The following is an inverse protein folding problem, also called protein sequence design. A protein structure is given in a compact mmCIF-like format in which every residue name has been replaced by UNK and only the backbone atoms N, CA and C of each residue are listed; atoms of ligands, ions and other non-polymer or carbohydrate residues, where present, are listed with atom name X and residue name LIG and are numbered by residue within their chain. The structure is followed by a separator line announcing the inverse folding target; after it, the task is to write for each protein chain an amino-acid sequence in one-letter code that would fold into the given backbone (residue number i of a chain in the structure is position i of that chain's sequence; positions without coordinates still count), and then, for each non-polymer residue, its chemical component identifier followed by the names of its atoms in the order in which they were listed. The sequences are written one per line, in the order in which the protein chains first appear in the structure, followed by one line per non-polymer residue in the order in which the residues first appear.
data_IF_647623665752
#
_entry.id   IF_647623665752
#
_cell.length_a   1.000
_cell.length_b   1.000
_cell.length_c   1.000
_cell.angle_alpha   90.00
_cell.angle_beta   90.00
_cell.angle_gamma   90.00
#
_symmetry.space_group_name_H-M   'P 1'
#
loop_
_entity.id
_entity.type
_entity.pdbx_description
1 polymer ?
#
# COMPACT_ATOMS: atom_id res chain seq x y z
N UNK A 1 16.38 12.40 13.14
CA UNK A 1 16.29 10.96 12.45
C UNK A 1 15.12 10.62 13.22
N UNK A 2 14.22 9.64 11.84
CA UNK A 2 12.77 9.20 12.06
C UNK A 2 13.55 8.21 13.00
N UNK A 3 13.20 7.59 14.62
CA UNK A 3 13.63 6.50 14.91
C UNK A 3 12.81 5.61 14.99
N UNK A 4 13.48 4.09 14.07
CA UNK A 4 12.93 3.29 13.32
C UNK A 4 11.95 2.51 15.19
N UNK A 5 11.01 2.03 14.54
CA UNK A 5 9.91 1.89 15.85
C UNK A 5 9.45 0.32 15.80
N UNK A 6 9.87 0.01 14.13
CA UNK A 6 8.87 -1.39 13.30
C UNK A 6 9.02 -2.83 14.19
N UNK A 7 10.44 -3.20 14.82
CA UNK A 7 10.09 -4.12 16.30
C UNK A 7 9.54 -4.14 17.11
N UNK A 8 8.70 -2.85 17.60
CA UNK A 8 8.50 -2.77 18.83
C UNK A 8 6.95 -2.67 17.65
N UNK A 9 6.38 -2.17 17.12
CA UNK A 9 5.08 -2.22 16.14
C UNK A 9 5.12 -3.30 16.09
N UNK A 10 5.48 -4.52 15.73
CA UNK A 10 5.42 -6.05 14.83
C UNK A 10 5.38 -7.02 16.31
N UNK A 11 6.66 -7.01 16.94
CA UNK A 11 7.08 -7.73 18.18
C UNK A 11 6.81 -7.46 19.68
N UNK A 12 6.63 -6.24 19.78
CA UNK A 12 7.15 -5.59 21.05
C UNK A 12 5.77 -6.50 22.12
N UNK A 13 4.84 -7.14 22.11
CA UNK A 13 4.14 -8.18 22.94
C UNK A 13 4.42 -9.52 22.70
N UNK A 14 4.90 -9.66 21.45
CA UNK A 14 5.76 -11.04 21.77
C UNK A 14 6.72 -11.42 22.09
N UNK A 15 8.00 -10.61 21.76
CA UNK A 15 9.63 -10.83 21.85
C UNK A 15 10.09 -9.40 21.93
N UNK A 16 9.19 -8.79 23.10
CA UNK A 16 9.78 -7.61 23.59
C UNK A 16 11.47 -6.96 23.55
N UNK A 17 12.61 -8.01 23.82
CA UNK A 17 13.82 -7.76 23.99
C UNK A 17 14.27 -8.15 22.77
N UNK A 18 13.77 -9.11 21.60
CA UNK A 18 14.23 -8.46 20.48
C UNK A 18 13.58 -7.45 19.44
N UNK A 19 12.41 -7.02 19.89
CA UNK A 19 11.79 -5.88 19.09
C UNK A 19 12.80 -4.49 19.42
N UNK A 20 13.21 -4.76 21.31
CA UNK A 20 14.25 -3.77 21.51
C UNK A 20 15.70 -3.29 20.88
N UNK A 21 16.21 -4.78 20.67
CA UNK A 21 17.54 -5.27 19.95
C UNK A 21 17.32 -4.60 19.05
N UNK A 22 16.38 -5.10 17.96
CA UNK A 22 16.07 -4.65 17.00
C UNK A 22 16.22 -3.22 16.12
N UNK A 23 15.10 -2.29 17.37
CA UNK A 23 15.01 -1.01 16.85
C UNK A 23 16.25 -0.26 17.78
N UNK A 24 16.55 -0.12 18.83
CA UNK A 24 17.53 0.62 19.56
C UNK A 24 18.97 -0.11 19.07
N UNK A 25 19.34 -0.90 18.97
CA UNK A 25 20.84 -1.39 19.11
C UNK A 25 21.10 -1.50 17.13
N UNK A 26 20.49 -2.36 16.70
CA UNK A 26 20.85 -2.25 15.23
C UNK A 26 20.38 -1.33 14.06
N UNK A 27 19.49 -0.46 14.28
CA UNK A 27 18.63 0.73 13.54
C UNK A 27 19.40 1.98 14.37
N UNK A 28 18.98 1.81 15.61
CA UNK A 28 19.44 2.92 16.92
C UNK A 28 21.26 3.19 16.69
N UNK A 29 21.59 1.83 17.03
CA UNK A 29 23.08 2.35 16.59
C UNK A 29 24.29 1.76 15.85
N UNK A 30 24.20 0.73 15.77
CA UNK A 30 24.49 -0.13 13.90
C UNK A 30 24.75 0.94 12.88
N UNK A 31 23.20 0.86 12.51
CA UNK A 31 23.10 1.89 10.93
C UNK A 31 22.91 2.86 11.03
N UNK A 32 22.93 3.48 12.19
CA UNK A 32 23.31 5.07 12.41
C UNK A 32 24.26 5.84 12.13
N UNK A 33 25.50 4.78 12.24
CA UNK A 33 26.80 5.08 11.81
C UNK A 33 27.68 5.63 10.52
N UNK A 34 26.59 6.28 9.95
CA UNK A 34 26.80 7.02 8.34
C UNK A 34 28.16 7.47 8.47
N UNK A 35 28.58 7.98 9.28
CA UNK A 35 30.31 8.40 9.23
C UNK A 35 31.60 7.02 8.83
N UNK A 36 31.37 5.79 8.87
CA UNK A 36 31.70 5.08 8.87
C UNK A 36 31.67 3.86 8.26
N UNK A 37 30.67 3.80 7.76
CA UNK A 37 29.56 2.99 6.52
C UNK A 37 28.35 3.38 6.31
N UNK A 38 28.22 4.41 5.09
CA UNK A 38 26.99 4.60 4.67
C UNK A 38 25.67 3.68 4.11
N UNK A 39 24.42 4.48 4.30
CA UNK A 39 23.52 3.48 4.42
C UNK A 39 23.71 2.56 3.27
N UNK A 40 23.74 3.30 1.96
CA UNK A 40 23.96 2.82 0.91
C UNK A 40 25.08 1.69 0.95
N UNK A 41 25.85 1.76 1.10
CA UNK A 41 26.76 0.64 1.36
C UNK A 41 26.28 -0.45 2.30
N UNK A 42 25.59 -0.54 3.27
CA UNK A 42 24.77 -1.05 4.51
C UNK A 42 24.17 -1.87 3.65
N UNK A 43 22.77 -0.97 3.05
CA UNK A 43 22.04 -2.01 2.16
C UNK A 43 22.72 -3.08 1.18
N UNK A 44 23.43 -2.64 0.37
CA UNK A 44 24.34 -3.55 -0.64
C UNK A 44 24.91 -5.26 0.29
N UNK A 45 25.17 -4.70 1.36
CA UNK A 45 25.88 -5.52 2.17
C UNK A 45 24.76 -6.79 2.15
N UNK A 46 23.74 -5.70 3.01
CA UNK A 46 22.61 -6.57 3.64
C UNK A 46 21.86 -7.60 2.90
N UNK A 47 21.23 -6.81 1.47
CA UNK A 47 21.27 -7.74 0.16
C UNK A 47 22.23 -8.69 -0.42
N UNK A 48 23.53 -8.26 -0.32
CA UNK A 48 23.95 -9.59 -0.87
C UNK A 48 24.34 -10.54 0.35
N UNK A 49 24.22 -10.33 1.53
CA UNK A 49 24.16 -11.19 2.77
C UNK A 49 22.89 -12.15 2.75
N UNK A 50 22.08 -11.48 2.40
CA UNK A 50 20.38 -12.10 2.47
C UNK A 50 20.86 -13.69 0.83
N UNK A 51 20.93 -12.91 -0.28
CA UNK A 51 20.86 -13.90 -1.65
C UNK A 51 22.12 -14.89 -0.98
N UNK A 52 23.12 -14.53 -0.61
CA UNK A 52 24.29 -15.42 -0.36
C UNK A 52 23.80 -16.67 1.29
N UNK A 53 22.73 -16.21 1.46
CA UNK A 53 21.79 -17.71 2.46
C UNK A 53 21.01 -18.13 1.84
N UNK A 54 20.81 -17.82 0.74
CA UNK A 54 19.64 -18.46 -0.20
C UNK A 54 18.26 -17.31 0.41
N UNK A 55 18.14 -17.11 0.83
CA UNK A 55 16.96 -15.93 1.37
C UNK A 55 16.59 -14.83 0.10
N UNK A 56 15.50 -15.30 -0.40
CA UNK A 56 15.14 -15.23 -1.80
C UNK A 56 13.28 -14.51 -1.59
N UNK A 57 12.72 -14.32 -0.17
CA UNK A 57 11.55 -14.32 0.38
C UNK A 57 11.37 -12.72 0.24
N UNK A 58 9.89 -12.31 1.23
CA UNK A 58 9.58 -11.18 1.57
C UNK A 58 11.01 -10.40 2.59
N UNK A 59 12.00 -11.11 3.27
CA UNK A 59 12.74 -10.19 3.72
C UNK A 59 13.80 -9.70 2.62
N UNK A 60 13.51 -10.67 1.65
CA UNK A 60 14.58 -9.65 0.21
C UNK A 60 14.35 -9.12 -0.58
N UNK A 61 12.63 -8.86 -0.38
CA UNK A 61 12.03 -7.78 -0.96
C UNK A 61 12.06 -6.30 -0.40
N UNK A 62 12.11 -6.57 1.12
CA UNK A 62 12.33 -5.34 2.07
C UNK A 62 13.49 -4.62 2.07
N UNK A 63 14.09 -5.79 2.31
CA UNK A 63 15.61 -4.87 1.84
C UNK A 63 16.13 -4.24 0.64
N UNK A 64 15.50 -4.79 -0.50
CA UNK A 64 15.62 -4.35 -2.21
C UNK A 64 15.33 -2.70 -2.16
N UNK A 65 13.43 -2.86 -1.72
CA UNK A 65 12.94 -1.53 -1.12
C UNK A 65 13.70 -0.48 -0.46
N UNK A 66 13.96 -0.92 0.54
CA UNK A 66 15.43 -0.16 1.45
C UNK A 66 16.51 0.22 0.90
N UNK A 67 17.35 -0.67 0.22
CA UNK A 67 18.29 -0.35 -0.72
C UNK A 67 17.82 0.80 -1.94
N UNK A 68 17.31 0.92 -2.32
CA UNK A 68 16.53 1.95 -3.29
C UNK A 68 16.35 3.50 -2.46
N UNK A 69 15.89 3.18 -1.12
CA UNK A 69 15.73 4.33 -0.74
C UNK A 69 16.70 5.41 -0.18
N UNK A 70 18.27 3.79 0.46
CA UNK A 70 19.47 4.72 0.83
C UNK A 70 20.20 4.55 -0.89
N UNK A 71 19.68 5.11 -1.65
CA UNK A 71 20.06 5.98 -3.08
C UNK A 71 20.59 4.42 -4.04
N UNK A 72 20.61 3.47 -3.66
CA UNK A 72 21.54 2.20 -4.58
C UNK A 72 20.16 2.55 -6.01
N UNK A 73 21.13 2.98 -7.20
CA UNK A 73 20.29 2.70 -8.30
C UNK A 73 20.21 1.50 -8.63
N UNK A 74 18.68 1.64 -9.88
CA UNK A 74 18.97 0.28 -10.14
C UNK A 74 19.96 -0.81 -11.16
N UNK A 75 20.55 0.32 -11.88
CA UNK A 75 22.28 -0.23 -12.89
C UNK A 75 22.59 -0.31 -11.32
N UNK A 76 23.25 -0.28 -10.35
CA UNK A 76 23.75 -0.73 -9.27
C UNK A 76 23.52 -1.70 -9.04
N UNK A 77 22.35 -1.75 -8.90
CA UNK A 77 21.52 -3.63 -8.54
C UNK A 77 21.91 -4.89 -9.49
N UNK A 78 21.58 -3.96 -10.75
CA UNK A 78 21.95 -5.11 -11.49
C UNK A 78 23.39 -5.56 -11.82
N UNK A 79 24.05 -4.64 -11.15
CA UNK A 79 25.49 -5.04 -11.41
C UNK A 79 25.70 -6.09 -10.40
N UNK A 80 25.50 -5.65 -8.83
CA UNK A 80 25.89 -6.31 -7.44
C UNK A 80 24.97 -7.86 -8.36
N UNK A 81 24.05 -8.23 -8.62
CA UNK A 81 23.13 -9.15 -8.79
C UNK A 81 23.71 -9.78 -9.91
N UNK A 82 24.32 -9.56 -10.87
CA UNK A 82 24.69 -9.81 -11.87
C UNK A 82 26.46 -10.55 -11.37
N UNK A 83 27.18 -9.67 -10.17
CA UNK A 83 28.18 -10.18 -9.72
C UNK A 83 28.20 -11.33 -8.67
N UNK A 84 26.93 -11.26 -7.38
CA UNK A 84 26.88 -12.31 -6.46
C UNK A 84 26.57 -13.67 -7.22
N UNK A 85 25.77 -13.61 -8.46
CA UNK A 85 25.40 -14.82 -8.95
C UNK A 85 26.79 -15.78 -8.88
N UNK A 86 27.98 -15.18 -9.47
CA UNK A 86 29.07 -16.12 -9.20
C UNK A 86 29.39 -16.61 -7.85
N UNK A 87 29.38 -15.99 -6.80
CA UNK A 87 29.24 -16.38 -5.43
C UNK A 87 27.86 -16.68 -4.72
N UNK A 88 26.74 -16.97 -5.06
CA UNK A 88 25.27 -17.33 -4.33
C UNK A 88 25.10 -18.29 -5.13
N UNK A 89 25.31 -18.44 -6.80
CA UNK A 89 24.44 -19.05 -7.37
C UNK A 89 23.67 -18.54 -7.93
N UNK A 90 23.54 -19.20 -9.48
CA UNK A 90 22.39 -18.78 -10.32
C UNK A 90 21.29 -18.81 -10.04
N UNK A 91 20.33 -19.71 -9.37
CA UNK A 91 19.16 -19.99 -8.61
C UNK A 91 19.04 -18.76 -7.99
N UNK A 92 19.52 -18.60 -7.03
CA UNK A 92 19.62 -17.23 -5.84
C UNK A 92 19.52 -15.72 -6.82
N UNK A 93 20.52 -15.47 -7.60
CA UNK A 93 20.65 -14.75 -8.34
C UNK A 93 19.19 -14.14 -9.20
N UNK A 94 18.92 -15.22 -9.82
CA UNK A 94 17.70 -15.42 -10.37
C UNK A 94 16.32 -15.09 -9.92
N UNK A 95 16.06 -15.69 -8.62
CA UNK A 95 15.12 -15.25 -7.62
C UNK A 95 15.47 -13.46 -7.00
N UNK A 96 16.32 -13.30 -7.00
CA UNK A 96 16.85 -12.01 -6.75
C UNK A 96 16.48 -10.93 -7.70
N UNK A 97 16.82 -11.33 -8.58
CA UNK A 97 16.28 -10.43 -10.02
C UNK A 97 14.79 -10.25 -10.04
N UNK A 98 14.44 -11.19 -10.21
CA UNK A 98 12.78 -11.48 -9.92
C UNK A 98 12.13 -10.28 -8.85
N UNK A 99 12.71 -10.02 -7.72
CA UNK A 99 12.29 -9.02 -6.71
C UNK A 99 12.84 -8.28 -7.23
N UNK A 100 14.09 -7.97 -7.14
CA UNK A 100 14.58 -6.52 -7.88
C UNK A 100 14.08 -5.57 -9.14
N UNK A 101 13.36 -6.54 -10.26
CA UNK A 101 12.58 -5.49 -11.09
C UNK A 101 11.07 -5.58 -10.43
N UNK A 102 10.67 -6.09 -9.55
CA UNK A 102 9.39 -5.60 -9.00
C UNK A 102 9.65 -4.32 -7.99
N UNK A 103 10.82 -4.28 -7.71
CA UNK A 103 10.96 -3.14 -6.65
C UNK A 103 11.58 -1.66 -7.76
N UNK A 104 12.04 -2.27 -8.50
CA UNK A 104 12.96 -1.08 -9.30
C UNK A 104 12.18 -0.59 -10.88
N UNK A 105 11.70 -1.54 -11.43
CA UNK A 105 10.86 -1.37 -12.72
C UNK A 105 9.55 -0.69 -12.37
N UNK A 106 8.81 -1.29 -11.38
CA UNK A 106 7.34 -1.07 -10.91
C UNK A 106 7.86 0.25 -10.34
N UNK A 107 9.30 0.75 -10.38
CA UNK A 107 9.33 1.54 -9.59
C UNK A 107 8.25 1.58 -7.90
N UNK A 108 8.75 2.53 -7.05
CA UNK A 108 7.84 3.04 -5.99
C UNK A 108 6.52 3.72 -6.69
N UNK A 109 6.04 3.14 -7.73
CA UNK A 109 4.55 3.21 -7.95
C UNK A 109 4.08 3.81 -6.70
N UNK A 110 3.88 5.03 -6.47
CA UNK A 110 3.47 5.75 -5.27
C UNK A 110 2.03 6.10 -5.61
N UNK A 111 1.71 4.49 -5.88
CA UNK A 111 0.28 4.28 -5.59
C UNK A 111 -1.16 5.41 -4.59
N UNK A 112 -1.77 5.72 -5.67
CA UNK A 112 -2.61 7.10 -5.98
C UNK A 112 -2.51 8.38 -6.31
N UNK A 113 -1.42 7.93 -7.89
CA UNK A 113 -1.61 8.78 -8.61
C UNK A 113 -1.01 9.98 -8.19
N UNK A 114 -1.11 11.23 -8.69
CA UNK A 114 -0.21 12.74 -8.39
C UNK A 114 -0.78 13.15 -6.89
N UNK A 115 -1.44 12.36 -5.79
CA UNK A 115 -2.22 12.37 -4.75
C UNK A 115 -0.85 11.78 -3.52
N UNK A 116 -0.68 10.92 -3.93
CA UNK A 116 0.03 9.78 -2.97
C UNK A 116 -0.51 8.84 -2.45
N UNK A 117 0.16 7.39 -1.98
CA UNK A 117 -0.60 6.25 -1.34
C UNK A 117 -1.31 6.89 0.04
N UNK A 118 -0.86 7.46 0.83
CA UNK A 118 -0.59 7.99 2.09
C UNK A 118 -0.22 7.04 3.23
N UNK A 119 -0.82 6.74 4.56
CA UNK A 119 -0.77 5.95 5.49
C UNK A 119 -1.48 4.78 5.12
N UNK A 120 -1.07 4.02 5.94
CA UNK A 120 -2.39 2.67 6.14
C UNK A 120 -3.51 2.93 7.03
N UNK A 121 -4.33 2.75 6.24
CA UNK A 121 -6.27 3.24 6.70
C UNK A 121 -6.39 2.08 8.33
N UNK A 122 -5.75 2.16 8.90
CA UNK A 122 -6.07 1.38 10.29
C UNK A 122 -6.97 2.24 10.93
N UNK A 123 -7.38 3.19 10.80
CA UNK A 123 -9.30 3.55 11.92
C UNK A 123 -10.48 2.68 10.92
N UNK A 124 -10.38 2.59 9.52
CA UNK A 124 -11.41 1.82 8.92
C UNK A 124 -10.92 0.64 8.51
N UNK A 125 -10.14 0.11 9.22
CA UNK A 125 -9.42 -1.38 8.44
C UNK A 125 -10.56 -2.23 8.69
N UNK A 126 -11.60 -2.36 9.50
CA UNK A 126 -12.55 -3.52 9.89
C UNK A 126 -13.72 -3.37 8.98
N UNK A 127 -13.33 -2.19 7.46
CA UNK A 127 -14.87 -2.58 6.91
C UNK A 127 -14.02 -2.63 5.41
N UNK A 128 -13.02 -2.93 5.33
CA UNK A 128 -12.29 -3.38 4.50
C UNK A 128 -11.69 -4.41 4.29
N UNK A 129 -11.96 -5.94 3.30
CA UNK A 129 -10.98 -6.99 2.77
C UNK A 129 -9.97 -6.77 2.15
N UNK A 130 -8.89 -6.97 2.71
CA UNK A 130 -7.53 -6.49 2.09
C UNK A 130 -6.99 -5.21 2.70
N UNK A 131 -5.83 -4.99 2.17
CA UNK A 131 -5.12 -3.96 2.88
C UNK A 131 -5.34 -2.38 1.79
N UNK A 132 -5.95 -1.56 2.96
CA UNK A 132 -6.40 -0.07 2.41
C UNK A 132 -5.13 0.99 2.54
N UNK A 133 -4.89 2.42 2.44
CA UNK A 133 -3.93 3.84 2.77
C UNK A 133 -5.00 4.40 2.34
N UNK A 134 -4.72 5.41 3.13
CA UNK A 134 -5.64 7.07 3.36
C UNK A 134 -4.93 8.15 3.50
N UNK A 135 -5.05 9.02 2.67
CA UNK A 135 -4.07 10.28 2.72
C UNK A 135 -5.77 11.77 2.67
N UNK A 136 -5.61 12.41 3.65
CA UNK A 136 -6.41 13.26 3.86
C UNK A 136 -5.41 14.61 3.30
N UNK A 137 -6.35 15.08 2.73
CA UNK A 137 -6.11 16.12 1.14
C UNK A 137 -6.46 17.65 1.92
N UNK A 138 -7.62 17.96 2.26
CA UNK A 138 -8.07 18.62 2.65
C UNK A 138 -7.44 19.30 4.34
N UNK A 139 -7.16 20.53 4.22
CA UNK A 139 -7.15 21.31 5.59
C UNK A 139 -8.15 20.82 6.90
N UNK A 140 -7.34 20.69 8.05
CA UNK A 140 -8.03 20.51 9.12
C UNK A 140 -9.11 21.37 8.87
N UNK A 141 -10.75 21.13 9.73
CA UNK A 141 -11.85 22.58 9.54
C UNK A 141 -12.50 22.63 8.73
N UNK A 142 -11.68 21.92 7.11
CA UNK A 142 -12.69 22.30 5.90
C UNK A 142 -13.43 21.93 5.91
N UNK A 143 -15.03 22.77 5.86
CA UNK A 143 -16.29 21.99 5.27
C UNK A 143 -16.18 20.55 4.76
N UNK A 144 -15.52 20.61 3.43
CA UNK A 144 -15.38 19.76 2.72
C UNK A 144 -14.23 18.69 2.57
N UNK A 145 -14.30 17.59 3.05
CA UNK A 145 -13.40 16.86 3.50
C UNK A 145 -13.03 15.77 2.22
N UNK A 146 -11.89 15.78 1.51
CA UNK A 146 -11.08 15.40 0.76
C UNK A 146 -10.07 14.12 0.95
N UNK A 147 -10.59 13.28 0.53
CA UNK A 147 -9.59 11.97 1.05
C UNK A 147 -8.72 11.18 -0.38
N UNK A 148 -7.60 10.96 -0.55
CA UNK A 148 -7.19 9.78 -1.62
C UNK A 148 -6.96 8.29 -0.54
N UNK A 149 -7.79 7.84 -1.29
CA UNK A 149 -8.14 6.27 -0.28
C UNK A 149 -7.64 5.32 -1.94
N UNK A 150 -6.74 4.18 -1.10
CA UNK A 150 -5.30 3.65 -2.16
C UNK A 150 -6.05 1.92 -1.78
N UNK A 151 -6.10 1.36 -2.13
CA UNK A 151 -6.57 0.17 -2.90
C UNK A 151 -5.48 -0.89 -3.10
N UNK A 152 -4.78 -1.78 -2.11
CA UNK A 152 -3.98 -2.99 -2.78
C UNK A 152 -5.02 -3.87 -3.79
N UNK A 153 -4.44 -5.02 -4.53
CA UNK A 153 -4.82 -5.65 -5.19
C UNK A 153 -5.74 -6.41 -4.56
N UNK A 154 -7.03 -6.35 -5.16
CA UNK A 154 -8.07 -7.54 -4.49
C UNK A 154 -8.63 -6.98 -3.18
N UNK A 155 -7.96 -5.59 -2.80
CA UNK A 155 -8.65 -5.07 -1.50
C UNK A 155 -10.10 -4.30 -2.07
N UNK A 156 -11.07 -4.34 -0.91
CA UNK A 156 -12.57 -3.40 -1.49
C UNK A 156 -12.95 -3.23 -0.18
N UNK A 157 -13.93 -1.30 0.33
CA UNK A 157 -14.33 -1.97 1.45
C UNK A 157 -15.52 -2.78 1.14
N UNK A 158 -16.53 -2.68 2.55
CA UNK A 158 -17.75 -3.50 2.45
C UNK A 158 -18.88 -2.99 2.09
N UNK A 159 -19.93 -2.99 1.60
CA UNK A 159 -21.28 -2.65 1.33
C UNK A 159 -21.63 -1.71 2.40
N UNK A 160 -22.01 -0.21 1.77
CA UNK A 160 -22.02 1.09 2.69
C UNK A 160 -23.15 1.82 2.24
N UNK A 161 -23.78 2.75 3.27
CA UNK A 161 -24.76 3.75 2.43
C UNK A 161 -24.42 5.20 2.73
N UNK A 162 -24.51 6.44 2.21
CA UNK A 162 -24.21 7.68 2.92
C UNK A 162 -25.85 8.00 2.94
N UNK A 163 -26.07 8.15 4.23
CA UNK A 163 -27.78 8.52 4.27
C UNK A 163 -27.55 10.21 4.40
N UNK A 164 -28.66 10.62 4.04
CA UNK A 164 -29.14 12.22 3.95
C UNK A 164 -30.38 12.18 3.80
N UNK A 165 -30.75 13.35 4.83
CA UNK A 165 -32.67 13.86 4.10
C UNK A 165 -32.70 14.76 2.86
N UNK A 166 -31.87 15.72 2.68
CA UNK A 166 -31.69 16.02 1.42
C UNK A 166 -29.97 16.60 0.87
N UNK A 167 -29.37 16.47 -0.35
CA UNK A 167 -28.37 16.84 -0.93
C UNK A 167 -27.45 15.25 -0.59
N UNK A 168 -26.47 15.06 -0.20
CA UNK A 168 -25.54 14.23 0.40
C UNK A 168 -25.09 13.35 -0.93
N UNK A 169 -24.64 12.44 -0.28
CA UNK A 169 -24.07 11.15 -1.48
C UNK A 169 -22.05 11.14 -1.38
N UNK A 170 -21.84 10.49 -2.53
CA UNK A 170 -20.30 10.32 -2.74
C UNK A 170 -19.90 11.06 -4.20
N UNK A 171 -19.22 11.75 -4.66
CA UNK A 171 -17.81 11.35 -5.42
C UNK A 171 -16.78 10.91 -5.58
N UNK A 172 -16.23 9.87 -6.42
CA UNK A 172 -15.24 9.15 -6.71
C UNK A 172 -14.76 9.77 -8.01
N UNK A 173 -13.43 10.11 -7.89
CA UNK A 173 -12.75 10.36 -8.42
C UNK A 173 -11.56 9.48 -8.92
N UNK A 174 -11.29 8.75 -9.92
CA UNK A 174 -10.71 7.41 -10.10
C UNK A 174 -8.79 7.98 -10.43
N UNK A 175 -7.81 8.12 -9.80
CA UNK A 175 -6.64 8.54 -10.08
C UNK A 175 -5.43 7.32 -10.19
N UNK A 176 -5.65 6.42 -9.88
CA UNK A 176 -4.71 5.52 -10.52
C UNK A 176 -5.31 4.17 -10.40
N UNK A 177 -4.64 2.82 -11.07
CA UNK A 177 -5.05 1.96 -11.69
C UNK A 177 -6.34 1.15 -12.00
N UNK A 178 -6.89 0.57 -11.66
CA UNK A 178 -8.23 -0.03 -11.83
C UNK A 178 -8.66 -0.76 -11.00
N UNK A 179 -10.28 -0.51 -10.70
CA UNK A 179 -11.01 -1.22 -9.47
C UNK A 179 -12.81 -1.27 -10.15
N UNK A 180 -13.19 -1.90 -8.92
CA UNK A 180 -14.88 -1.57 -9.27
C UNK A 180 -15.51 -0.81 -8.93
N UNK A 181 -16.55 -0.64 -9.06
CA UNK A 181 -17.83 -0.28 -8.06
C UNK A 181 -18.94 -0.35 -8.33
N UNK A 182 -20.25 -1.03 -7.16
CA UNK A 182 -21.30 -1.79 -8.08
C UNK A 182 -22.45 -1.00 -6.32
N UNK A 183 -23.30 -0.57 -7.61
CA UNK A 183 -24.56 -0.38 -6.75
C UNK A 183 -25.38 -1.81 -6.32
N UNK A 184 -25.87 -1.77 -4.97
CA UNK A 184 -27.38 -3.00 -4.46
C UNK A 184 -28.18 -3.54 -5.79
N UNK A 185 -28.05 -4.55 -6.05
CA UNK A 185 -29.05 -5.04 -7.58
C UNK A 185 -28.40 -4.52 -8.52
N UNK A 186 -27.51 -3.56 -9.00
CA UNK A 186 -27.38 -3.67 -9.89
C UNK A 186 -25.66 -4.15 -10.51
N UNK A 187 -25.44 -4.63 -11.39
CA UNK A 187 -23.89 -5.22 -12.00
C UNK A 187 -22.64 -3.94 -11.67
N UNK A 188 -21.60 -4.79 -11.19
CA UNK A 188 -20.20 -4.03 -11.04
C UNK A 188 -20.02 -3.49 -12.32
N UNK A 189 -19.49 -2.29 -12.14
CA UNK A 189 -19.00 -1.48 -13.18
C UNK A 189 -17.46 -1.25 -12.82
N UNK A 190 -16.17 -1.55 -14.16
CA UNK A 190 -15.58 -1.43 -14.01
C UNK A 190 -14.51 0.19 -13.88
N UNK A 191 -13.79 0.39 -12.99
CA UNK A 191 -13.40 2.09 -13.53
C UNK A 191 -12.03 1.70 -13.26
N UNK A 192 -11.71 2.67 -14.09
CA UNK A 192 -10.14 3.17 -14.64
C UNK A 192 -9.75 4.92 -13.78
N UNK A 193 -8.66 4.89 -13.99
CA UNK A 193 -7.72 6.73 -13.93
C UNK A 193 -8.30 7.28 -15.07
N UNK A 194 -9.25 8.24 -14.64
CA UNK A 194 -10.29 9.32 -15.11
C UNK A 194 -11.62 9.30 -15.23
N UNK A 195 -11.96 7.89 -14.71
CA UNK A 195 -13.76 7.94 -14.40
C UNK A 195 -14.03 8.25 -13.28
N UNK A 196 -15.32 9.13 -13.33
CA UNK A 196 -15.87 9.89 -12.28
C UNK A 196 -17.30 8.79 -12.07
N UNK A 197 -17.57 8.72 -10.52
CA UNK A 197 -18.71 7.73 -10.26
C UNK A 197 -19.31 9.11 -9.32
N UNK A 198 -20.38 9.78 -9.35
CA UNK A 198 -21.40 10.20 -8.96
C UNK A 198 -22.52 9.28 -8.15
N UNK A 199 -22.32 8.61 -6.63
CA UNK A 199 -22.81 8.11 -5.93
C UNK A 199 -24.25 9.00 -5.32
N UNK A 200 -25.38 8.69 -5.45
CA UNK A 200 -26.74 9.51 -4.73
C UNK A 200 -26.52 9.36 -3.36
N UNK A 201 -26.97 10.12 -2.50
CA UNK A 201 -27.08 9.84 -0.96
C UNK A 201 -28.09 8.73 -0.94
N UNK A 202 -27.90 8.12 0.35
CA UNK A 202 -29.30 6.27 1.10
C UNK A 202 -29.23 5.33 -0.65
N UNK A 203 -28.02 5.45 -1.27
CA UNK A 203 -27.70 3.86 -2.08
C UNK A 203 -26.86 3.39 -1.71
N UNK A 204 -27.25 2.01 -1.52
CA UNK A 204 -26.01 1.38 -0.78
C UNK A 204 -25.21 0.79 -1.93
N UNK A 205 -24.12 0.55 -1.56
CA UNK A 205 -22.66 0.54 -2.72
C UNK A 205 -21.51 -0.01 -1.70
N UNK A 206 -20.95 -0.60 -3.03
CA UNK A 206 -18.96 -0.88 -2.23
C UNK A 206 -18.23 -0.39 -3.57
N UNK A 207 -16.91 -0.51 -3.45
CA UNK A 207 -16.18 -0.16 -4.55
C UNK A 207 -14.65 -0.46 -3.74
N UNK A 208 -13.70 -0.74 -4.92
CA UNK A 208 -12.43 -1.73 -4.61
C UNK A 208 -11.84 -1.79 -5.70
N UNK A 209 -10.10 -2.50 -5.21
CA UNK A 209 -9.11 -2.48 -6.39
C UNK A 209 -9.87 -4.16 -7.04
N UNK A 210 -9.33 -4.06 -8.64
CA UNK A 210 -9.14 -5.27 -9.17
C UNK A 210 -8.10 -6.54 -8.37
N UNK A 211 -8.71 -7.54 -9.13
CA UNK A 211 -7.68 -8.70 -8.39
C UNK A 211 -5.82 -8.55 -8.44
N UNK A 212 -5.31 -7.95 -9.69
CA UNK A 212 -4.46 -7.96 -10.26
C UNK A 212 -3.86 -5.97 -10.16
N UNK A 213 -4.60 -5.08 -10.02
CA UNK A 213 -4.40 -3.77 -9.98
C UNK A 213 -4.75 -3.55 -8.74
N UNK A 214 -3.63 -2.23 -8.24
CA UNK A 214 -4.08 -1.20 -7.48
C UNK A 214 -4.74 -0.10 -8.03
N UNK A 215 -5.39 0.19 -6.70
CA UNK A 215 -6.97 1.05 -7.37
C UNK A 215 -6.55 2.56 -6.39
N UNK A 216 -6.87 3.54 -7.08
CA UNK A 216 -6.91 4.58 -5.91
C UNK A 216 -7.55 5.66 -6.72
N UNK A 217 -8.84 6.43 -5.43
CA UNK A 217 -9.52 7.27 -6.17
C UNK A 217 -9.55 8.79 -5.00
N UNK A 218 -9.97 9.44 -5.64
CA UNK A 218 -10.38 10.83 -4.94
C UNK A 218 -11.93 10.51 -4.23
N UNK A 219 -12.39 10.45 -2.88
CA UNK A 219 -13.36 10.19 -2.05
C UNK A 219 -13.74 11.45 -1.63
N UNK A 220 -14.98 12.41 -1.61
CA UNK A 220 -15.52 13.48 -0.87
C UNK A 220 -17.14 13.44 -0.85
N UNK A 221 -17.47 13.59 0.03
CA UNK A 221 -19.18 13.39 0.41
C UNK A 221 -19.69 15.03 -0.33
N UNK A 222 -20.98 14.95 -0.63
CA UNK A 222 -21.52 15.62 -1.24
C UNK A 222 -22.22 16.50 0.04
N UNK A 223 -22.29 17.80 -0.26
CA UNK A 223 -22.97 18.73 1.46
C UNK A 223 -24.75 18.40 1.21
N UNK A 224 -24.89 18.17 2.47
CA UNK A 224 -26.20 17.63 2.71
C UNK A 224 -26.60 17.91 4.50
N UNK A 225 -28.26 17.71 4.67
CA UNK A 225 -28.70 17.66 5.75
C UNK A 225 -28.83 16.67 6.31
N UNK A 226 -28.88 16.07 8.04
CA UNK A 226 -28.47 15.06 8.41
C UNK A 226 -27.71 13.65 7.75
N UNK A 227 -26.69 14.40 7.92
CA UNK A 227 -25.59 13.52 7.33
C UNK A 227 -25.18 12.14 8.20
N UNK A 228 -25.34 10.89 7.67
CA UNK A 228 -24.26 9.88 8.24
C UNK A 228 -24.08 8.73 7.51
N UNK A 229 -23.14 7.67 7.68
CA UNK A 229 -22.78 6.43 7.22
C UNK A 229 -22.94 5.34 8.15
N UNK A 230 -23.63 4.56 7.05
CA UNK A 230 -23.69 3.08 7.40
C UNK A 230 -22.93 2.16 6.90
N UNK A 231 -22.07 1.46 7.86
CA UNK A 231 -21.01 0.26 6.76
C UNK A 231 -22.14 -0.88 7.54
N UNK A 232 -22.09 -1.84 6.02
CA UNK A 232 -22.87 -2.95 6.35
C UNK A 232 -22.39 -4.33 6.07
N UNK A 233 -22.79 -5.06 5.45
CA UNK A 233 -22.04 -6.34 5.35
C UNK A 233 -20.69 -6.58 4.35
N UNK A 234 -19.92 -7.66 4.24
CA UNK A 234 -18.95 -7.49 3.26
C UNK A 234 -19.14 -7.75 1.93
N UNK A 235 -18.25 -7.62 1.39
CA UNK A 235 -18.90 -8.51 -0.16
C UNK A 235 -18.16 -9.42 -0.34
N UNK A 236 -19.08 -10.70 -0.56
CA UNK A 236 -18.53 -12.02 0.15
C UNK A 236 -17.71 -12.37 -1.50
N UNK A 237 -16.45 -12.98 -1.07
CA UNK A 237 -15.57 -13.49 -2.10
C UNK A 237 -16.10 -14.47 -3.10
N UNK A 238 -16.72 -14.95 -3.15
CA UNK A 238 -17.83 -15.72 -4.37
C UNK A 238 -18.51 -14.64 -4.98
N UNK A 239 -18.94 -13.51 -4.81
CA UNK A 239 -19.82 -11.82 -5.41
C UNK A 239 -18.60 -11.51 -6.10
N UNK A 240 -16.94 -11.35 -5.66
CA UNK A 240 -16.54 -10.39 -6.00
C UNK A 240 -15.11 -11.53 -7.32
N UNK A 241 -15.53 -12.64 -6.74
CA UNK A 241 -14.75 -13.72 -7.49
C UNK A 241 -15.32 -13.71 -8.85
N UNK A 242 -16.56 -13.82 -8.88
CA UNK A 242 -17.80 -13.87 -10.08
C UNK A 242 -17.11 -12.45 -11.26
N UNK A 243 -16.72 -11.23 -10.61
CA UNK A 243 -16.31 -10.27 -10.99
C UNK A 243 -15.25 -10.97 -12.91
N UNK A 244 -15.58 -10.21 -13.86
CA UNK A 244 -14.70 -10.40 -15.41
C UNK A 244 -12.91 -9.89 -14.56
N UNK A 245 -12.06 -10.53 -14.81
CA UNK A 245 -10.77 -10.20 -14.77
C UNK A 245 -10.27 -8.90 -15.56
#
# INVERSE_FOLDING_TARGET
MVKQTAGRTILGNFAPKFAALNDDVLFGEVWSREEKLSRKLRSIITVSALIGKGMTDASLAYHLKEAKKNGVTQEEMAELLTHIAFYAGWPNAWAAFHLAMEVYENGDAEHGGLFGQGEPNTAYAKYFTGCSYLKVLSEPGNPLTICNVTFEPGCRNHWHIHHAKSGGGQVLICVDGEGWYQEEGKEAQSLKAGDIVEIPANVKHWHGAKRESWFSHLAFEIQGTDLSNEWCEEVSAAAYDALPR
#
